data_IF_581418230565
#
_entry.id   IF_581418230565
#
_cell.length_a   1.000
_cell.length_b   1.000
_cell.length_c   1.000
_cell.angle_alpha   90.00
_cell.angle_beta   90.00
_cell.angle_gamma   90.00
#
_symmetry.space_group_name_H-M   'P 1'
#
loop_
_entity.id
_entity.type
_entity.pdbx_description
1 polymer ?
#
# COMPACT_ATOMS: atom_id res chain seq x y z
N UNK A 1 11.01 -88.70 33.92
CA UNK A 1 10.23 -87.71 33.52
C UNK A 1 9.91 -86.93 34.97
N UNK A 2 10.24 -85.86 34.74
CA UNK A 2 9.43 -84.87 35.36
C UNK A 2 9.96 -83.09 35.31
N UNK A 3 9.54 -82.68 34.57
CA UNK A 3 9.86 -81.17 34.49
C UNK A 3 9.30 -80.19 36.08
N UNK A 4 9.91 -79.66 36.38
CA UNK A 4 10.02 -78.72 36.86
C UNK A 4 10.72 -76.84 36.54
N UNK A 5 10.47 -76.42 35.33
CA UNK A 5 10.40 -75.36 34.89
C UNK A 5 9.98 -73.84 36.24
N UNK A 6 10.37 -73.87 37.24
CA UNK A 6 10.00 -72.75 38.04
C UNK A 6 10.87 -71.99 38.28
N UNK A 7 12.16 -71.49 37.84
CA UNK A 7 13.12 -71.10 38.04
C UNK A 7 12.71 -69.52 37.46
N UNK A 8 12.64 -69.87 35.95
CA UNK A 8 12.54 -68.93 34.51
C UNK A 8 11.38 -68.21 34.63
N UNK A 9 10.36 -68.69 35.71
CA UNK A 9 8.81 -67.74 35.30
C UNK A 9 8.78 -66.20 36.63
N UNK A 10 9.63 -66.58 37.37
CA UNK A 10 10.01 -65.04 38.09
C UNK A 10 10.50 -64.10 38.05
N UNK A 11 11.66 -63.72 36.83
CA UNK A 11 12.29 -63.15 36.09
C UNK A 11 11.89 -62.11 35.10
N UNK A 12 11.09 -62.13 34.93
CA UNK A 12 10.06 -61.35 33.78
C UNK A 12 9.00 -59.98 34.17
N UNK A 13 8.99 -60.00 35.81
CA UNK A 13 8.34 -58.89 36.33
C UNK A 13 9.14 -57.91 36.54
N UNK A 14 10.02 -57.27 36.01
CA UNK A 14 10.42 -55.44 36.41
C UNK A 14 10.52 -54.46 35.19
N UNK A 15 9.38 -53.71 34.93
CA UNK A 15 9.35 -52.79 34.26
C UNK A 15 9.37 -52.14 33.13
N UNK A 16 8.15 -52.87 32.09
CA UNK A 16 8.33 -51.79 30.87
C UNK A 16 7.82 -50.42 31.37
N UNK A 17 8.42 -49.26 31.34
CA UNK A 17 7.90 -48.02 31.72
C UNK A 17 6.31 -48.28 31.00
N UNK A 18 5.05 -47.73 31.63
CA UNK A 18 4.04 -48.05 31.22
C UNK A 18 3.71 -46.93 30.58
N UNK A 19 3.63 -47.27 29.64
CA UNK A 19 2.88 -45.32 27.99
C UNK A 19 2.59 -43.89 29.05
N UNK A 20 3.55 -43.35 29.15
CA UNK A 20 3.13 -42.27 30.15
C UNK A 20 1.65 -42.06 30.01
N UNK A 21 0.83 -41.88 31.59
CA UNK A 21 0.00 -41.77 31.97
C UNK A 21 -0.47 -40.52 31.85
N UNK A 22 -0.81 -39.80 30.66
CA UNK A 22 -1.61 -38.47 30.75
C UNK A 22 -2.23 -38.12 31.76
N UNK A 23 -1.76 -37.41 33.01
CA UNK A 23 -2.02 -37.19 33.87
C UNK A 23 -3.11 -35.88 33.87
N UNK A 24 -3.71 -35.83 34.82
CA UNK A 24 -4.73 -34.62 34.78
C UNK A 24 -3.53 -33.21 34.66
N UNK A 25 -4.25 -32.31 33.74
CA UNK A 25 -3.22 -30.87 33.27
C UNK A 25 -2.22 -31.65 32.23
N UNK A 26 -1.71 -32.93 32.16
CA UNK A 26 -0.58 -32.97 31.23
C UNK A 26 -0.12 -32.03 29.98
N UNK A 27 -0.93 -31.30 29.45
CA UNK A 27 -1.25 -30.31 28.24
C UNK A 27 -1.59 -29.26 28.86
N UNK A 28 -1.41 -28.39 30.09
CA UNK A 28 -1.70 -27.25 30.90
C UNK A 28 -1.24 -26.27 29.94
N UNK A 29 -0.27 -25.66 29.28
CA UNK A 29 0.72 -25.02 28.86
C UNK A 29 0.32 -25.33 27.35
N UNK A 30 -0.10 -26.26 26.49
CA UNK A 30 -0.63 -26.46 25.32
C UNK A 30 -1.99 -25.97 25.26
N UNK A 31 -2.73 -25.92 26.50
CA UNK A 31 -4.07 -25.67 26.20
C UNK A 31 -4.49 -24.33 26.61
N UNK A 32 -3.69 -23.93 27.43
CA UNK A 32 -3.51 -21.88 27.07
C UNK A 32 -3.33 -21.68 25.76
N UNK A 33 -2.41 -22.32 25.16
CA UNK A 33 -1.65 -21.59 23.64
C UNK A 33 -2.96 -21.75 22.65
N UNK A 34 -3.83 -22.66 22.96
CA UNK A 34 -5.00 -23.00 22.03
C UNK A 34 -6.10 -22.46 22.16
N UNK A 35 -6.06 -21.82 23.96
CA UNK A 35 -7.43 -20.88 24.31
C UNK A 35 -6.96 -19.74 23.43
N UNK A 36 -6.28 -19.15 23.38
CA UNK A 36 -5.88 -17.76 22.62
C UNK A 36 -5.80 -17.98 21.04
N UNK A 37 -5.76 -19.00 20.37
CA UNK A 37 -6.20 -19.28 18.78
C UNK A 37 -7.65 -19.19 18.94
N UNK A 38 -8.33 -19.75 19.75
CA UNK A 38 -9.85 -20.04 19.49
C UNK A 38 -10.42 -18.75 20.24
N UNK A 39 -9.72 -17.88 21.05
CA UNK A 39 -10.13 -16.33 21.51
C UNK A 39 -10.10 -15.82 20.08
N UNK A 40 -8.77 -15.45 19.33
CA UNK A 40 -8.79 -15.40 18.06
C UNK A 40 -10.02 -15.23 17.27
N UNK A 41 -10.62 -16.84 16.88
CA UNK A 41 -10.98 -17.41 15.73
C UNK A 41 -12.62 -16.72 16.20
N UNK A 42 -12.62 -16.95 17.39
CA UNK A 42 -14.38 -16.16 18.22
C UNK A 42 -14.25 -14.14 18.44
N UNK A 43 -13.02 -13.85 18.10
CA UNK A 43 -12.64 -12.25 17.69
C UNK A 43 -13.60 -11.83 16.50
N UNK A 44 -14.43 -10.60 17.24
CA UNK A 44 -14.77 -9.87 15.83
C UNK A 44 -13.85 -9.03 15.53
N UNK A 45 -12.87 -9.35 14.64
CA UNK A 45 -11.89 -8.37 14.06
C UNK A 45 -12.30 -7.34 12.99
N UNK A 46 -12.22 -6.10 13.89
CA UNK A 46 -12.20 -4.69 13.79
C UNK A 46 -10.86 -4.56 12.87
N UNK A 47 -11.04 -4.63 11.48
CA UNK A 47 -10.05 -4.59 10.56
C UNK A 47 -10.43 -2.87 10.41
N UNK A 48 -9.01 -1.85 10.03
CA UNK A 48 -8.56 -0.70 10.27
C UNK A 48 -9.51 -0.51 8.64
N UNK A 49 -10.08 0.14 8.93
CA UNK A 49 -10.93 0.99 7.73
C UNK A 49 -9.30 2.02 6.95
N UNK A 50 -9.58 1.86 6.14
CA UNK A 50 -8.13 2.98 5.44
C UNK A 50 -9.43 3.63 4.88
N UNK A 51 -9.39 4.51 5.50
CA UNK A 51 -10.43 5.75 5.12
C UNK A 51 -8.90 7.07 4.67
N UNK A 52 -9.20 6.59 2.82
CA UNK A 52 -8.74 8.58 2.45
C UNK A 52 -7.93 8.23 1.81
N UNK A 53 -7.06 7.51 2.07
CA UNK A 53 -5.53 7.94 1.45
C UNK A 53 -5.48 7.44 0.28
N UNK A 54 -5.55 6.89 -0.77
CA UNK A 54 -5.00 5.88 -2.45
C UNK A 54 -5.07 7.27 -3.13
N UNK A 55 -6.68 7.81 -2.99
CA UNK A 55 -7.07 8.72 -4.47
C UNK A 55 -6.55 10.33 -4.16
N UNK A 56 -6.52 9.87 -2.63
CA UNK A 56 -5.59 11.91 -2.46
C UNK A 56 -4.70 11.81 -2.68
N UNK A 57 -3.23 10.57 -2.59
CA UNK A 57 -1.95 10.66 -2.55
C UNK A 57 -1.76 10.45 -4.12
N UNK A 58 -2.61 9.67 -4.83
CA UNK A 58 -2.93 9.68 -6.64
C UNK A 58 -2.64 11.25 -6.94
N UNK A 59 -3.65 11.98 -6.20
CA UNK A 59 -3.97 13.03 -7.21
C UNK A 59 -2.72 14.36 -6.62
N UNK A 60 -2.34 13.95 -5.65
CA UNK A 60 -1.09 14.84 -4.89
C UNK A 60 0.03 14.90 -6.27
N UNK A 61 0.11 13.69 -6.52
CA UNK A 61 1.66 12.98 -7.44
C UNK A 61 1.06 13.71 -8.62
N UNK A 62 0.14 13.70 -9.30
CA UNK A 62 -0.46 14.26 -10.01
C UNK A 62 -0.21 15.87 -10.27
N UNK A 63 -0.42 16.46 -8.89
CA UNK A 63 0.10 18.22 -8.71
C UNK A 63 1.62 18.62 -8.57
N UNK A 64 2.18 17.45 -7.97
CA UNK A 64 3.37 17.73 -7.90
C UNK A 64 4.01 17.38 -9.18
N UNK A 65 3.51 16.39 -10.33
CA UNK A 65 4.12 16.32 -11.57
C UNK A 65 3.82 17.38 -12.37
N UNK A 66 2.72 17.98 -11.97
CA UNK A 66 2.65 18.82 -13.23
C UNK A 66 3.24 20.50 -12.46
N UNK A 67 3.25 20.70 -11.68
CA UNK A 67 4.20 21.96 -10.73
C UNK A 67 5.52 22.01 -11.14
N UNK A 68 6.30 20.91 -11.40
CA UNK A 68 7.34 20.54 -12.13
C UNK A 68 7.99 20.40 -13.42
N UNK A 69 6.59 20.12 -14.17
CA UNK A 69 6.35 20.07 -15.48
C UNK A 69 6.93 21.29 -16.44
N UNK A 70 7.73 21.47 -17.24
CA UNK A 70 7.75 22.22 -18.31
C UNK A 70 6.76 23.33 -18.67
N UNK A 71 7.09 24.13 -18.97
CA UNK A 71 6.29 25.27 -19.18
C UNK A 71 5.28 24.75 -20.59
N UNK A 72 5.99 24.26 -21.91
CA UNK A 72 5.74 23.92 -22.85
C UNK A 72 4.27 22.64 -22.62
N UNK A 73 4.56 21.88 -21.76
CA UNK A 73 3.74 20.68 -21.35
C UNK A 73 2.44 21.21 -20.87
N UNK A 74 2.68 22.55 -19.72
CA UNK A 74 1.55 23.20 -19.09
C UNK A 74 0.90 24.02 -20.12
N UNK A 75 1.32 24.60 -21.14
CA UNK A 75 0.70 25.08 -22.00
C UNK A 75 -0.23 24.69 -22.85
N UNK A 76 -0.24 22.98 -22.77
CA UNK A 76 -1.31 22.42 -23.39
C UNK A 76 -2.64 22.45 -23.30
N UNK A 77 -2.56 22.73 -21.32
CA UNK A 77 -3.90 22.71 -21.55
C UNK A 77 -4.62 23.93 -21.08
N UNK A 78 -3.79 24.97 -21.66
CA UNK A 78 -4.34 26.62 -21.65
C UNK A 78 -4.87 26.87 -23.12
N UNK A 79 -5.54 27.57 -23.07
CA UNK A 79 -6.93 28.53 -23.70
C UNK A 79 -6.19 29.85 -24.18
N UNK A 80 -5.38 30.36 -25.05
CA UNK A 80 -5.03 31.52 -25.36
C UNK A 80 -6.17 32.50 -25.37
N UNK A 81 -7.21 32.12 -25.58
CA UNK A 81 -8.05 33.41 -25.51
C UNK A 81 -8.79 34.05 -24.64
N UNK A 82 -7.85 33.98 -23.23
CA UNK A 82 -8.02 34.37 -22.05
C UNK A 82 -6.99 33.96 -20.57
N UNK A 83 -6.93 34.82 -19.49
CA UNK A 83 -6.64 34.08 -18.83
C UNK A 83 -7.46 33.13 -17.80
N UNK A 84 -7.15 32.08 -17.37
CA UNK A 84 -7.82 30.89 -16.50
C UNK A 84 -8.93 30.27 -17.46
N UNK A 85 -8.46 30.64 -18.96
CA UNK A 85 -9.01 29.77 -19.93
C UNK A 85 -8.49 28.48 -20.36
N UNK A 86 -8.56 27.29 -19.92
CA UNK A 86 -8.35 25.36 -20.08
C UNK A 86 -9.44 25.06 -21.33
N UNK A 87 -8.43 24.56 -22.13
CA UNK A 87 -9.06 23.17 -22.87
C UNK A 87 -9.65 21.84 -22.20
N UNK A 88 -10.57 21.94 -21.91
CA UNK A 88 -11.29 21.11 -21.26
C UNK A 88 -11.83 19.64 -21.89
N UNK A 89 -11.23 19.44 -23.04
CA UNK A 89 -10.80 18.53 -23.60
C UNK A 89 -9.85 18.79 -24.43
N UNK A 90 -9.00 17.53 -24.94
CA UNK A 90 -7.70 17.60 -25.74
C UNK A 90 -7.65 18.37 -27.39
N UNK A 91 -7.41 18.90 -27.24
CA UNK A 91 -7.36 19.74 -29.15
C UNK A 91 -7.16 18.65 -29.56
N UNK A 92 -7.95 18.51 -30.84
CA UNK A 92 -7.87 17.75 -31.78
C UNK A 92 -6.64 17.50 -32.80
N UNK A 93 -6.55 18.86 -32.85
CA UNK A 93 -4.51 19.28 -33.17
C UNK A 93 -3.30 18.73 -32.39
N UNK A 94 -3.89 17.96 -31.19
CA UNK A 94 -2.88 17.04 -30.33
C UNK A 94 -2.79 16.19 -30.66
N UNK A 95 -1.78 15.32 -32.08
CA UNK A 95 -1.65 13.83 -32.07
C UNK A 95 -0.98 13.05 -30.78
N UNK A 96 -1.77 12.59 -30.38
CA UNK A 96 -0.85 11.72 -28.94
C UNK A 96 -1.55 9.77 -28.87
N UNK A 97 -1.38 9.72 -28.18
CA UNK A 97 -1.76 8.23 -27.91
C UNK A 97 -3.21 8.63 -27.23
N UNK A 98 -3.49 7.30 -27.63
CA UNK A 98 -4.97 6.82 -27.47
C UNK A 98 -5.80 7.59 -25.71
N UNK A 99 -4.60 7.23 -24.54
CA UNK A 99 -4.80 6.76 -23.51
C UNK A 99 -4.64 8.25 -22.94
N UNK A 100 -4.30 9.56 -23.62
CA UNK A 100 -4.45 11.19 -23.71
C UNK A 100 -5.77 11.23 -23.20
N UNK A 101 -6.73 10.92 -24.15
CA UNK A 101 -7.97 11.52 -24.12
C UNK A 101 -8.64 11.04 -22.74
N UNK A 102 -8.17 9.56 -21.93
CA UNK A 102 -8.81 9.11 -21.13
C UNK A 102 -8.04 10.48 -19.65
N UNK A 103 -6.64 10.32 -19.88
CA UNK A 103 -5.75 11.27 -18.72
C UNK A 103 -6.17 12.79 -19.06
N UNK A 104 -6.38 13.49 -19.96
CA UNK A 104 -6.89 14.64 -19.81
C UNK A 104 -7.47 15.44 -18.82
N UNK A 105 -8.54 14.84 -18.41
CA UNK A 105 -9.65 15.58 -17.31
C UNK A 105 -8.91 15.50 -16.39
N UNK A 106 -7.26 14.58 -15.55
CA UNK A 106 -6.44 14.35 -14.35
C UNK A 106 -5.81 15.20 -14.34
N UNK A 107 -5.07 15.38 -15.77
CA UNK A 107 -3.99 16.59 -15.99
C UNK A 107 -4.66 17.82 -16.09
N UNK A 108 -5.63 18.22 -16.87
CA UNK A 108 -6.60 19.25 -16.64
C UNK A 108 -6.55 19.82 -15.10
N UNK A 109 -6.74 19.00 -14.85
CA UNK A 109 -7.44 19.64 -12.59
C UNK A 109 -5.79 19.85 -12.34
N UNK A 110 -4.52 18.92 -12.24
CA UNK A 110 -3.75 19.16 -11.62
C UNK A 110 -2.95 20.33 -12.74
N UNK A 111 -3.38 20.90 -13.88
CA UNK A 111 -2.62 21.90 -14.11
C UNK A 111 -3.70 23.48 -13.80
N UNK A 112 -4.97 23.49 -13.27
CA UNK A 112 -6.08 24.33 -12.78
C UNK A 112 -4.91 24.41 -11.07
N UNK A 113 -4.93 23.41 -10.61
CA UNK A 113 -3.93 23.42 -9.18
C UNK A 113 -2.86 24.17 -9.23
N UNK A 114 -1.16 23.60 -10.05
CA UNK A 114 -0.57 23.97 -10.30
C UNK A 114 -0.45 25.78 -10.72
N UNK A 115 -1.63 26.42 -10.93
CA UNK A 115 -1.38 27.82 -11.57
C UNK A 115 -2.21 28.70 -9.99
N UNK A 116 -2.34 27.80 -8.78
CA UNK A 116 -2.78 28.51 -7.87
C UNK A 116 -2.38 27.83 -6.34
N UNK A 117 -0.75 27.57 -6.88
CA UNK A 117 -0.13 26.97 -5.79
C UNK A 117 -0.31 27.30 -4.33
N UNK A 118 -0.82 28.66 -3.78
CA UNK A 118 -0.84 29.01 -2.76
C UNK A 118 -2.52 28.85 -2.45
N UNK A 119 -3.33 28.10 -3.32
CA UNK A 119 -4.48 27.88 -2.74
C UNK A 119 -4.74 26.44 -2.31
N UNK A 120 -3.72 25.51 -3.03
CA UNK A 120 -3.05 23.79 -3.00
C UNK A 120 -2.06 23.41 -1.91
N UNK A 121 -3.23 23.26 -0.28
CA UNK A 121 -2.02 23.18 1.12
C UNK A 121 -0.45 22.05 0.44
N UNK A 122 -0.33 20.81 -0.28
CA UNK A 122 0.67 20.10 -0.54
C UNK A 122 1.16 20.80 -1.84
N UNK A 123 0.58 21.47 -2.92
CA UNK A 123 1.84 22.03 -3.62
C UNK A 123 2.71 23.60 -2.69
N UNK A 124 1.75 24.13 -2.13
CA UNK A 124 1.88 25.04 -0.88
C UNK A 124 3.37 24.80 -0.18
N UNK A 125 3.18 23.38 0.46
CA UNK A 125 4.02 22.83 1.58
C UNK A 125 5.34 22.74 0.78
N UNK A 126 5.04 21.77 -0.19
CA UNK A 126 6.25 21.20 -0.59
C UNK A 126 7.52 22.55 -1.67
N UNK A 127 6.97 23.07 -1.24
CA UNK A 127 7.91 24.58 -2.14
C UNK A 127 8.12 23.88 -3.80
N UNK A 128 7.66 23.00 -4.38
CA UNK A 128 7.49 22.63 -5.70
C UNK A 128 7.59 23.95 -6.95
N UNK A 129 6.85 24.60 -6.70
CA UNK A 129 6.22 25.81 -7.52
C UNK A 129 7.30 26.75 -7.53
N UNK A 130 8.07 26.83 -6.36
CA UNK A 130 9.55 28.23 -6.14
C UNK A 130 10.73 27.60 -6.28
N UNK A 131 10.55 26.23 -7.12
CA UNK A 131 11.95 26.03 -7.45
C UNK A 131 12.52 26.49 -9.17
N UNK A 132 13.48 27.13 -9.26
CA UNK A 132 14.27 27.31 -10.51
C UNK A 132 14.14 26.22 -11.59
N UNK A 133 13.69 26.94 -12.93
CA UNK A 133 13.88 25.62 -14.04
C UNK A 133 14.54 24.88 -14.26
N UNK A 134 15.71 24.61 -13.53
CA UNK A 134 16.58 23.44 -13.66
C UNK A 134 16.20 22.38 -12.73
N UNK A 135 15.81 23.27 -11.38
CA UNK A 135 15.78 22.45 -10.09
C UNK A 135 14.35 21.44 -10.16
N UNK A 136 13.25 22.34 -11.15
CA UNK A 136 12.03 22.03 -11.42
C UNK A 136 11.78 20.80 -12.63
N UNK A 137 13.29 20.63 -13.01
CA UNK A 137 13.04 19.17 -14.52
C UNK A 137 13.81 17.94 -13.08
N UNK A 138 14.87 18.47 -12.36
CA UNK A 138 15.53 17.40 -11.47
C UNK A 138 14.19 16.52 -10.47
N UNK A 139 13.38 17.64 -9.97
CA UNK A 139 12.38 17.16 -9.06
C UNK A 139 11.17 16.30 -10.39
N UNK A 140 10.65 17.08 -11.28
CA UNK A 140 9.97 16.31 -12.29
C UNK A 140 10.60 15.07 -12.29
N UNK A 141 12.04 14.31 -12.27
CA UNK A 141 12.61 13.30 -12.49
C UNK A 141 12.38 12.31 -11.27
N UNK A 142 12.25 13.21 -10.33
CA UNK A 142 11.97 12.21 -9.02
C UNK A 142 10.54 12.25 -8.90
N UNK A 143 9.51 13.08 -9.16
CA UNK A 143 8.44 12.67 -8.94
C UNK A 143 7.73 11.74 -10.01
N UNK A 144 8.19 11.27 -11.68
CA UNK A 144 8.19 10.64 -12.39
C UNK A 144 8.47 9.28 -11.80
N UNK A 145 9.75 8.75 -11.10
CA UNK A 145 9.63 7.53 -10.56
C UNK A 145 9.00 7.23 -9.40
N UNK A 146 8.67 8.40 -8.52
CA UNK A 146 7.56 7.99 -7.51
C UNK A 146 5.96 7.33 -8.41
N UNK A 147 5.66 8.21 -9.06
CA UNK A 147 4.31 7.97 -10.06
C UNK A 147 4.58 6.48 -10.87
N UNK A 148 5.62 5.47 -11.10
CA UNK A 148 5.81 4.65 -11.78
C UNK A 148 6.13 3.42 -10.62
N UNK A 149 5.96 3.61 -9.34
CA UNK A 149 5.59 2.69 -8.29
C UNK A 149 4.34 2.87 -7.48
N UNK A 150 3.29 4.07 -7.91
CA UNK A 150 1.83 3.91 -7.38
C UNK A 150 0.97 3.46 -8.48
#
# INVERSE_FOLDING_TARGET
MKFMPAAVMLLLLAVVPGAPVVTQRANKAEFSDLCGLVELCRSELTVPEITGGASTSYDHILDFNMTTSDDNWRKLFRDESGPNKYHESKPKEITAPAEWDAAWKEWLAAAKNADKPDEQQHIKESKLHLLSTDAKKSANFIVRNLASEA
#
